data_IF_725710180478
#
_entry.id   IF_725710180478
#
_cell.length_a   1.000
_cell.length_b   1.000
_cell.length_c   1.000
_cell.angle_alpha   90.00
_cell.angle_beta   90.00
_cell.angle_gamma   90.00
#
_symmetry.space_group_name_H-M   'P 1'
#
loop_
_entity.id
_entity.type
_entity.pdbx_description
1 polymer ?
#
# COMPACT_ATOMS: atom_id res chain seq x y z
N UNK A 1 22.86 27.03 -81.56
CA UNK A 1 23.74 27.54 -80.49
C UNK A 1 23.47 26.72 -79.11
N UNK A 2 24.26 25.99 -78.80
CA UNK A 2 25.53 25.30 -78.79
C UNK A 2 25.37 24.19 -77.68
N UNK A 3 25.55 23.42 -78.02
CA UNK A 3 26.04 22.41 -77.63
C UNK A 3 27.31 22.35 -76.45
N UNK A 4 27.51 21.20 -75.18
CA UNK A 4 29.22 20.80 -74.57
C UNK A 4 28.89 20.01 -73.64
N UNK A 5 29.44 19.22 -73.81
CA UNK A 5 29.34 17.59 -72.81
C UNK A 5 30.73 17.59 -71.57
N UNK A 6 31.04 16.79 -70.96
CA UNK A 6 31.88 16.15 -70.80
C UNK A 6 32.64 16.46 -69.69
N UNK A 7 33.32 15.69 -68.67
CA UNK A 7 33.59 14.23 -68.97
C UNK A 7 34.36 13.84 -67.19
N UNK A 8 34.13 12.50 -67.25
CA UNK A 8 35.09 11.86 -65.77
C UNK A 8 36.26 11.60 -66.05
N UNK A 9 36.54 11.57 -64.75
CA UNK A 9 38.45 11.24 -64.07
C UNK A 9 38.80 10.61 -62.66
N UNK A 10 39.04 10.06 -62.90
CA UNK A 10 39.12 8.92 -61.78
C UNK A 10 40.59 9.00 -60.60
N UNK A 11 40.82 8.53 -59.76
CA UNK A 11 42.06 8.39 -58.42
C UNK A 11 42.71 9.11 -57.84
N UNK A 12 43.05 8.52 -56.69
CA UNK A 12 42.99 7.75 -55.50
C UNK A 12 44.16 7.98 -54.38
N UNK A 13 43.74 7.24 -53.10
CA UNK A 13 44.81 7.21 -51.89
C UNK A 13 44.99 7.93 -51.36
N UNK A 14 44.84 7.63 -50.39
CA UNK A 14 45.59 8.39 -48.74
C UNK A 14 44.30 8.44 -47.51
N UNK A 15 44.71 7.36 -46.89
CA UNK A 15 44.25 7.45 -45.57
C UNK A 15 44.75 8.13 -44.56
N UNK A 16 44.04 8.47 -43.21
CA UNK A 16 44.59 9.03 -41.89
C UNK A 16 43.14 9.11 -41.25
N UNK A 17 43.02 7.91 -40.30
CA UNK A 17 41.52 7.93 -39.12
C UNK A 17 41.72 8.91 -38.10
N UNK A 18 40.74 9.88 -38.37
CA UNK A 18 40.91 10.68 -37.06
C UNK A 18 39.61 10.73 -36.76
N UNK A 19 38.91 10.23 -35.27
CA UNK A 19 37.28 10.83 -35.15
C UNK A 19 36.80 11.74 -34.73
N UNK A 20 35.86 12.05 -35.52
CA UNK A 20 34.93 13.72 -35.51
C UNK A 20 33.77 13.31 -33.64
N UNK A 21 34.42 14.13 -32.42
CA UNK A 21 33.38 14.26 -31.49
C UNK A 21 31.97 14.71 -31.89
N UNK A 22 31.23 13.87 -31.14
CA UNK A 22 29.68 14.05 -30.94
C UNK A 22 29.64 15.62 -30.49
N UNK A 23 28.36 16.18 -31.33
CA UNK A 23 27.97 17.64 -30.98
C UNK A 23 26.46 16.38 -30.80
N UNK A 24 25.37 17.09 -30.13
CA UNK A 24 24.67 17.57 -29.55
C UNK A 24 24.04 17.83 -28.88
N UNK A 25 22.49 17.37 -28.18
CA UNK A 25 21.05 17.95 -27.92
C UNK A 25 21.50 17.50 -26.87
N UNK A 26 20.99 17.90 -26.06
CA UNK A 26 20.40 17.02 -23.95
C UNK A 26 19.28 17.82 -24.32
N UNK A 27 18.13 17.96 -23.47
CA UNK A 27 16.97 18.57 -23.09
C UNK A 27 16.81 19.15 -21.97
N UNK A 28 17.54 19.98 -21.86
CA UNK A 28 17.46 21.21 -19.88
C UNK A 28 16.96 20.95 -19.18
N UNK A 29 16.74 20.05 -18.23
CA UNK A 29 15.77 20.01 -17.35
C UNK A 29 16.61 20.91 -16.05
N UNK A 30 15.59 21.36 -15.50
CA UNK A 30 15.46 22.55 -13.99
C UNK A 30 16.78 22.17 -13.41
N UNK A 31 17.83 22.83 -12.86
CA UNK A 31 18.86 22.95 -11.98
C UNK A 31 19.15 24.60 -11.86
N UNK A 32 18.32 24.98 -10.88
CA UNK A 32 18.65 26.41 -10.19
C UNK A 32 19.72 26.18 -9.28
N UNK A 33 20.54 26.47 -8.97
CA UNK A 33 21.55 26.79 -7.93
C UNK A 33 21.58 27.44 -6.84
N UNK A 34 20.12 28.16 -6.93
CA UNK A 34 19.85 28.94 -5.55
C UNK A 34 18.79 28.37 -5.00
N UNK A 35 18.09 27.49 -4.69
CA UNK A 35 16.97 26.92 -3.91
C UNK A 35 17.98 26.07 -3.03
N UNK A 36 18.74 25.54 -3.04
CA UNK A 36 19.50 24.79 -2.02
C UNK A 36 19.67 25.90 -0.71
N UNK A 37 20.30 26.77 -0.82
CA UNK A 37 20.76 27.42 0.48
C UNK A 37 19.49 27.80 1.06
N UNK A 38 18.54 28.26 0.58
CA UNK A 38 17.39 28.86 1.35
C UNK A 38 16.54 27.62 1.97
N UNK A 39 16.78 26.46 1.40
CA UNK A 39 15.70 25.29 2.22
C UNK A 39 16.80 24.96 3.04
N UNK A 40 18.14 25.13 2.95
CA UNK A 40 18.91 25.22 4.38
C UNK A 40 18.35 26.11 5.83
N UNK A 41 18.56 27.07 5.14
CA UNK A 41 18.22 28.18 6.37
C UNK A 41 17.11 28.11 6.65
N UNK A 42 15.73 27.69 5.93
CA UNK A 42 14.56 27.86 6.48
C UNK A 42 14.42 26.44 7.29
N UNK A 43 14.85 25.62 6.74
CA UNK A 43 15.08 24.08 7.83
C UNK A 43 15.08 24.34 9.26
N UNK A 44 16.76 25.09 9.01
CA UNK A 44 17.37 25.15 10.50
C UNK A 44 16.45 26.74 11.44
N UNK A 45 15.59 27.19 10.59
CA UNK A 45 14.86 28.59 11.32
C UNK A 45 13.58 27.82 11.94
N UNK A 46 13.09 26.55 11.41
CA UNK A 46 11.79 25.67 11.32
C UNK A 46 12.26 24.97 12.50
N UNK A 47 13.47 24.16 12.88
CA UNK A 47 14.13 23.81 14.21
C UNK A 47 14.27 24.20 14.98
N UNK A 48 15.10 25.29 14.91
CA UNK A 48 14.95 26.33 16.18
C UNK A 48 13.64 26.78 16.41
N UNK A 49 12.92 26.59 15.76
CA UNK A 49 11.34 27.37 16.26
C UNK A 49 10.78 25.74 17.04
N UNK A 50 11.11 24.74 16.60
CA UNK A 50 10.77 23.59 17.29
C UNK A 50 10.92 23.42 18.54
N UNK A 51 12.63 23.90 18.58
CA UNK A 51 13.14 23.68 20.16
C UNK A 51 12.40 24.81 21.05
N UNK A 52 11.54 25.69 20.67
CA UNK A 52 11.42 26.37 21.77
C UNK A 52 9.95 26.32 22.42
N UNK A 53 8.96 24.96 21.72
CA UNK A 53 7.94 24.59 22.36
C UNK A 53 8.05 23.34 23.36
N UNK A 54 7.80 24.10 24.49
CA UNK A 54 8.38 22.84 25.59
C UNK A 54 7.23 21.90 26.13
N UNK A 55 7.59 20.65 26.51
CA UNK A 55 5.80 19.82 26.60
C UNK A 55 5.05 19.91 28.04
N UNK A 56 5.26 21.08 28.44
CA UNK A 56 4.91 21.86 29.17
C UNK A 56 3.34 22.58 28.95
N UNK A 57 3.17 23.05 27.63
CA UNK A 57 2.79 23.74 26.56
C UNK A 57 1.61 22.56 26.36
N UNK A 58 1.55 21.38 25.84
CA UNK A 58 1.25 20.33 25.35
C UNK A 58 -0.30 19.85 27.06
N UNK A 59 0.55 19.65 27.94
CA UNK A 59 -0.65 19.17 29.08
C UNK A 59 -1.54 20.54 29.45
N UNK A 60 -1.42 21.84 29.41
CA UNK A 60 -2.05 23.19 29.40
C UNK A 60 -3.24 22.66 28.27
N UNK A 61 -3.23 22.44 27.45
CA UNK A 61 -4.42 22.48 26.02
C UNK A 61 -5.27 21.25 26.36
N UNK A 62 -4.50 20.03 27.11
CA UNK A 62 -5.34 18.41 27.45
C UNK A 62 -6.25 18.64 28.23
N UNK A 63 -5.74 19.67 29.35
CA UNK A 63 -6.27 20.04 30.76
C UNK A 63 -7.69 20.92 30.29
N UNK A 64 -7.53 21.84 29.70
CA UNK A 64 -8.45 23.00 29.49
C UNK A 64 -9.49 21.99 28.34
N UNK A 65 -9.22 21.05 27.25
CA UNK A 65 -10.37 20.32 26.39
C UNK A 65 -10.88 19.96 27.72
N UNK A 66 -10.27 18.56 28.84
CA UNK A 66 -11.26 17.89 29.35
C UNK A 66 -12.10 18.83 30.33
N UNK A 67 -11.66 19.90 30.78
CA UNK A 67 -12.66 20.62 31.63
C UNK A 67 -13.63 21.47 30.86
N UNK A 68 -13.70 21.50 29.70
CA UNK A 68 -14.81 21.97 28.58
C UNK A 68 -15.83 20.95 28.24
N UNK A 69 -15.58 19.92 28.05
CA UNK A 69 -16.17 18.80 27.78
C UNK A 69 -16.64 17.43 28.25
N UNK A 70 -16.34 17.46 29.79
CA UNK A 70 -16.63 16.10 30.38
C UNK A 70 -18.20 16.09 30.91
N UNK A 71 -19.50 15.81 29.98
CA UNK A 71 -20.38 14.66 30.64
C UNK A 71 -20.84 13.60 30.35
N UNK A 72 -19.86 12.49 29.93
CA UNK A 72 -20.89 10.88 29.59
C UNK A 72 -20.24 10.11 30.56
N UNK A 73 -21.35 9.25 31.37
CA UNK A 73 -21.06 8.81 32.21
C UNK A 73 -19.68 7.31 32.39
N UNK A 74 -19.53 7.22 33.61
CA UNK A 74 -18.69 6.10 34.24
C UNK A 74 -18.78 4.85 34.00
N UNK A 75 -17.98 3.75 33.37
CA UNK A 75 -18.00 2.44 33.69
C UNK A 75 -16.50 1.91 34.07
N UNK A 76 -16.59 1.63 35.30
CA UNK A 76 -15.80 1.41 36.52
C UNK A 76 -14.75 -0.14 36.05
N UNK A 77 -13.20 -0.02 36.08
CA UNK A 77 -13.00 -1.57 35.99
C UNK A 77 -11.69 -1.19 37.29
N UNK A 78 -11.44 -2.49 37.65
CA UNK A 78 -10.97 -2.30 39.19
C UNK A 78 -8.77 -2.13 38.74
N UNK A 79 -8.23 -1.08 39.78
CA UNK A 79 -6.94 -1.27 39.98
C UNK A 79 -6.09 -2.71 39.89
N UNK A 80 -5.04 -2.79 39.49
CA UNK A 80 -3.35 -3.41 39.68
C UNK A 80 -2.64 -2.35 39.94
N UNK A 81 -2.24 -2.15 40.80
CA UNK A 81 -0.53 -1.05 41.20
C UNK A 81 0.29 -1.26 40.14
N UNK A 82 1.37 -0.86 39.83
CA UNK A 82 2.72 -1.05 39.13
C UNK A 82 3.74 -0.45 40.81
N UNK A 83 4.81 -1.33 40.87
CA UNK A 83 5.80 -1.05 41.69
C UNK A 83 6.98 -0.14 40.42
N UNK A 84 7.65 0.86 40.58
CA UNK A 84 8.91 0.96 40.16
C UNK A 84 10.00 0.56 39.88
N UNK A 85 11.00 0.91 39.19
CA UNK A 85 12.25 0.15 38.95
C UNK A 85 13.38 0.14 39.79
N UNK A 86 14.02 -0.83 39.08
CA UNK A 86 15.64 -0.62 40.13
C UNK A 86 16.37 -1.16 38.78
N UNK A 87 17.42 -0.56 38.77
CA UNK A 87 18.49 -0.48 37.92
C UNK A 87 19.11 -1.56 37.69
N UNK A 88 19.47 -2.32 36.72
CA UNK A 88 20.66 -3.49 36.67
C UNK A 88 22.20 -2.91 36.09
N UNK A 89 22.80 -2.23 37.16
CA UNK A 89 24.07 -2.61 37.37
C UNK A 89 25.10 -3.17 38.62
N UNK A 90 24.93 -4.41 38.38
CA UNK A 90 26.26 -4.89 38.92
C UNK A 90 26.61 -5.95 38.54
N UNK A 91 28.18 -5.72 38.38
CA UNK A 91 29.18 -6.56 37.88
C UNK A 91 29.65 -8.34 38.40
N UNK A 92 29.28 -9.03 38.77
CA UNK A 92 29.91 -9.97 39.85
C UNK A 92 28.77 -11.29 39.88
N UNK A 93 29.43 -12.12 38.60
CA UNK A 93 29.42 -13.25 38.03
C UNK A 93 29.97 -14.05 36.54
N UNK A 94 30.92 -14.07 37.04
CA UNK A 94 32.52 -14.74 36.14
C UNK A 94 32.51 -15.80 37.34
N UNK A 95 32.02 -17.15 36.96
CA UNK A 95 32.62 -18.29 37.50
C UNK A 95 31.33 -19.10 37.69
N UNK A 96 31.19 -19.81 36.97
CA UNK A 96 30.55 -21.15 36.79
C UNK A 96 29.77 -21.88 35.41
N UNK A 97 30.68 -23.21 34.95
CA UNK A 97 30.18 -23.96 34.18
C UNK A 97 29.15 -24.81 33.93
N UNK A 98 27.81 -24.13 33.15
CA UNK A 98 26.67 -24.69 33.04
C UNK A 98 26.71 -24.58 31.25
N UNK A 99 26.33 -25.53 30.38
CA UNK A 99 25.97 -25.87 29.18
C UNK A 99 24.79 -24.96 28.64
N UNK A 100 24.33 -23.99 29.34
CA UNK A 100 23.00 -23.40 28.85
C UNK A 100 23.17 -21.84 28.48
N UNK A 101 23.36 -22.11 27.07
CA UNK A 101 23.56 -20.68 26.11
C UNK A 101 22.48 -20.27 26.25
N UNK A 102 21.90 -18.93 26.49
CA UNK A 102 20.66 -18.17 26.14
C UNK A 102 20.47 -18.38 25.01
N UNK A 103 21.87 -18.47 24.25
CA UNK A 103 21.47 -17.27 22.94
C UNK A 103 21.35 -18.78 21.83
N UNK A 104 21.06 -19.89 22.81
CA UNK A 104 20.73 -21.38 21.57
C UNK A 104 18.92 -20.98 20.88
N UNK A 105 18.18 -20.65 21.47
CA UNK A 105 17.07 -19.94 20.83
C UNK A 105 16.34 -18.75 19.63
N UNK A 106 17.71 -17.90 19.73
CA UNK A 106 17.65 -17.08 18.66
C UNK A 106 18.01 -17.43 16.82
N UNK A 107 17.64 -18.77 16.65
CA UNK A 107 18.06 -18.98 15.49
C UNK A 107 16.67 -18.47 14.62
N UNK A 108 16.51 -18.09 13.16
CA UNK A 108 14.82 -17.97 12.47
C UNK A 108 14.50 -18.75 12.51
N UNK A 109 12.92 -18.81 13.19
CA UNK A 109 11.99 -19.47 13.83
C UNK A 109 11.54 -20.08 12.33
N UNK A 110 11.62 -20.93 11.86
CA UNK A 110 10.58 -21.29 10.67
C UNK A 110 9.06 -21.66 10.87
N UNK A 111 8.55 -20.46 11.79
CA UNK A 111 6.93 -20.69 12.12
C UNK A 111 6.14 -20.05 11.08
N UNK A 112 5.34 -20.81 10.44
CA UNK A 112 4.32 -20.20 9.69
C UNK A 112 3.26 -19.22 9.99
N UNK A 113 2.73 -18.30 9.78
CA UNK A 113 1.39 -17.30 10.11
C UNK A 113 0.44 -18.04 10.99
N UNK A 114 0.88 -17.30 12.06
CA UNK A 114 0.19 -17.55 13.94
C UNK A 114 -1.29 -16.89 13.95
N UNK A 115 -1.89 -17.94 14.30
CA UNK A 115 -3.69 -16.78 15.07
C UNK A 115 -3.26 -15.96 16.40
N UNK A 116 -3.88 -14.85 15.73
CA UNK A 116 -3.72 -14.17 17.02
C UNK A 116 -4.34 -14.05 18.99
N UNK A 117 -4.63 -15.61 18.76
CA UNK A 117 -4.79 -16.43 20.01
C UNK A 117 -3.70 -17.42 20.47
N UNK A 118 -2.54 -17.21 19.88
CA UNK A 118 -1.67 -17.88 20.58
C UNK A 118 -2.03 -19.72 20.71
N UNK A 119 -3.18 -20.29 19.90
CA UNK A 119 -3.01 -22.00 19.74
C UNK A 119 -2.55 -22.30 18.48
N UNK A 120 -1.34 -23.20 19.03
CA UNK A 120 -1.05 -24.12 17.54
C UNK A 120 -1.74 -24.71 16.58
N UNK A 121 -2.06 -24.59 15.39
CA UNK A 121 -2.60 -25.12 14.37
C UNK A 121 -1.92 -26.76 14.32
N UNK A 122 -2.87 -28.05 14.37
CA UNK A 122 -2.13 -28.90 14.39
C UNK A 122 -2.25 -29.44 12.73
N UNK A 123 -1.01 -30.05 12.09
CA UNK A 123 -0.86 -30.08 10.72
C UNK A 123 -1.86 -31.21 10.67
N UNK A 124 -2.39 -31.46 9.49
CA UNK A 124 -2.63 -32.68 8.93
C UNK A 124 -1.79 -33.41 7.76
N UNK A 125 -1.64 -34.59 7.79
CA UNK A 125 -0.48 -34.96 6.75
C UNK A 125 -1.37 -35.39 5.22
N UNK A 126 -0.55 -35.15 4.51
CA UNK A 126 -1.04 -35.17 3.34
C UNK A 126 -1.25 -34.10 2.39
N UNK A 127 -0.48 -32.61 2.95
CA UNK A 127 -0.31 -31.34 1.73
C UNK A 127 1.05 -31.28 1.88
N UNK A 128 1.42 -30.56 0.57
CA UNK A 128 2.97 -30.20 0.17
C UNK A 128 3.42 -29.52 1.52
N UNK A 129 4.22 -29.98 2.12
CA UNK A 129 5.10 -28.76 3.07
C UNK A 129 5.12 -27.61 2.35
N UNK A 130 4.56 -26.66 3.25
CA UNK A 130 4.81 -25.33 3.84
C UNK A 130 3.29 -24.19 3.38
N UNK A 131 2.57 -24.32 2.97
CA UNK A 131 1.05 -23.73 2.96
C UNK A 131 -0.32 -24.75 3.45
N UNK A 132 -0.51 -24.39 4.45
CA UNK A 132 -2.00 -24.65 5.03
C UNK A 132 -2.95 -24.04 4.15
N UNK A 133 -3.77 -24.77 3.54
CA UNK A 133 -4.77 -24.55 2.36
C UNK A 133 -5.75 -23.81 3.29
N UNK A 134 -5.97 -23.86 4.71
CA UNK A 134 -6.68 -23.13 5.47
C UNK A 134 -6.30 -21.35 5.33
N UNK A 135 -5.24 -21.36 5.26
CA UNK A 135 -4.30 -20.10 5.25
C UNK A 135 -5.45 -18.50 4.21
N UNK A 136 -5.70 -19.46 3.34
CA UNK A 136 -6.01 -18.11 2.43
C UNK A 136 -7.51 -17.55 2.93
N UNK A 137 -8.42 -19.00 3.21
CA UNK A 137 -9.67 -18.62 3.82
C UNK A 137 -9.72 -18.26 5.13
N UNK A 138 -8.65 -18.04 6.40
CA UNK A 138 -8.68 -17.49 6.92
C UNK A 138 -7.98 -15.75 6.79
N UNK A 139 -7.29 -16.08 5.54
CA UNK A 139 -7.01 -14.50 5.57
C UNK A 139 -8.20 -13.93 5.23
N UNK A 140 -8.93 -14.40 3.87
CA UNK A 140 -10.17 -13.65 3.39
C UNK A 140 -11.57 -13.98 4.61
N UNK A 141 -11.36 -14.29 5.38
CA UNK A 141 -12.17 -14.47 6.51
C UNK A 141 -12.41 -13.12 7.67
N UNK A 142 -10.70 -13.03 7.44
CA UNK A 142 -10.38 -12.08 8.35
C UNK A 142 -10.04 -10.45 8.21
N UNK A 143 -9.68 -10.09 6.45
CA UNK A 143 -9.73 -9.70 5.94
C UNK A 143 -9.70 -10.16 4.43
N UNK A 144 -11.19 -9.49 3.52
CA UNK A 144 -11.78 -9.99 2.62
C UNK A 144 -10.43 -8.88 1.57
N UNK A 145 -10.47 -9.73 0.41
CA UNK A 145 -9.77 -9.07 -0.89
C UNK A 145 -10.13 -7.65 -1.49
N UNK A 146 -9.59 -6.90 -1.77
CA UNK A 146 -10.20 -5.93 -2.97
C UNK A 146 -11.14 -6.29 -4.09
N UNK A 147 -10.74 -7.79 -4.45
CA UNK A 147 -11.44 -8.86 -5.47
C UNK A 147 -13.04 -8.90 -4.89
N UNK A 148 -13.16 -9.39 -3.50
CA UNK A 148 -14.29 -9.15 -3.02
C UNK A 148 -15.13 -8.11 -3.56
N UNK A 149 -14.68 -6.93 -2.55
CA UNK A 149 -15.22 -5.43 -2.87
C UNK A 149 -15.20 -5.03 -4.69
N UNK A 150 -14.31 -5.79 -5.24
CA UNK A 150 -14.84 -5.71 -6.75
C UNK A 150 -16.16 -6.10 -7.28
N UNK A 151 -16.72 -6.60 -6.54
CA UNK A 151 -18.04 -7.37 -7.11
C UNK A 151 -19.41 -6.49 -6.91
N UNK A 152 -18.72 -5.37 -5.78
CA UNK A 152 -20.23 -4.70 -5.63
C UNK A 152 -19.75 -3.28 -6.02
N UNK A 153 -18.81 -3.10 -5.83
CA UNK A 153 -17.68 -1.65 -6.23
C UNK A 153 -16.45 -1.35 -7.06
N UNK A 154 -17.10 -2.05 -8.57
CA UNK A 154 -16.21 -1.72 -9.61
C UNK A 154 -15.24 -0.78 -9.85
N UNK A 155 -16.41 0.12 -10.16
CA UNK A 155 -15.38 1.38 -10.13
C UNK A 155 -14.64 2.02 -9.30
N UNK A 156 -14.88 1.52 -8.24
CA UNK A 156 -13.73 2.17 -6.96
C UNK A 156 -12.64 0.88 -6.75
N UNK A 157 -12.90 -0.15 -7.42
CA UNK A 157 -11.63 -1.06 -7.49
C UNK A 157 -10.42 -0.75 -8.76
N UNK A 158 -11.65 -0.24 -9.77
CA UNK A 158 -10.56 0.24 -10.39
C UNK A 158 -9.74 1.39 -10.53
N UNK A 159 -10.26 2.17 -9.83
CA UNK A 159 -9.50 3.36 -9.39
C UNK A 159 -8.04 2.94 -8.29
N UNK A 160 -8.37 2.06 -7.69
CA UNK A 160 -7.82 1.53 -6.56
C UNK A 160 -6.86 0.91 -7.13
N UNK A 161 -7.29 -0.11 -7.41
CA UNK A 161 -5.69 -1.13 -8.28
C UNK A 161 -4.84 -0.85 -8.87
N UNK A 162 -5.21 0.53 -9.31
CA UNK A 162 -3.98 1.46 -10.41
C UNK A 162 -3.25 2.44 -9.64
N UNK A 163 -3.86 2.73 -7.87
CA UNK A 163 -2.90 3.56 -7.60
C UNK A 163 -1.89 3.21 -6.73
N UNK A 164 -1.46 4.56 -6.13
CA UNK A 164 0.16 3.88 -5.56
C UNK A 164 -0.18 3.28 -4.51
N UNK A 165 -1.55 3.18 -3.50
CA UNK A 165 -1.79 2.26 -2.24
C UNK A 165 -1.76 1.48 -2.60
N UNK A 166 -2.17 0.85 -3.97
CA UNK A 166 -2.69 -0.72 -3.97
C UNK A 166 -0.93 -1.41 -4.53
N UNK A 167 -0.23 -0.54 -5.09
CA UNK A 167 1.21 -0.67 -5.09
C UNK A 167 2.24 -0.89 -4.26
N UNK A 168 1.84 0.01 -3.02
CA UNK A 168 2.77 0.20 -2.05
C UNK A 168 3.35 -1.12 -1.65
N UNK A 169 2.93 -2.27 -1.38
CA UNK A 169 3.45 -3.93 -0.80
C UNK A 169 4.05 -4.45 -1.70
N UNK A 170 4.37 -4.23 -3.03
CA UNK A 170 4.94 -5.17 -4.01
C UNK A 170 5.30 -4.22 -5.17
N UNK A 171 6.30 -2.66 -4.98
CA UNK A 171 6.87 -1.83 -5.73
C UNK A 171 8.37 -2.38 -5.82
N UNK A 172 9.12 -2.58 -6.54
CA UNK A 172 10.51 -3.48 -6.53
C UNK A 172 11.67 -2.34 -5.67
N UNK A 173 11.38 -1.10 -6.34
CA UNK A 173 11.62 -0.01 -5.48
C UNK A 173 11.43 0.14 -4.08
N UNK A 174 10.56 -0.09 -3.33
CA UNK A 174 10.06 -0.29 -2.16
C UNK A 174 10.76 -1.54 -1.66
N UNK A 175 10.66 -2.60 -2.20
CA UNK A 175 11.40 -4.34 -1.16
C UNK A 175 12.88 -3.86 -1.45
N UNK A 176 13.93 -2.81 -2.76
CA UNK A 176 15.38 -2.71 -2.68
C UNK A 176 15.69 -1.93 -1.20
N UNK A 177 14.89 -0.64 -0.80
CA UNK A 177 14.84 0.07 -0.09
C UNK A 177 14.93 -0.29 1.56
N UNK A 178 14.36 -1.10 1.47
CA UNK A 178 13.35 -2.03 2.90
C UNK A 178 14.39 -3.30 2.99
N UNK A 179 14.87 -3.80 2.24
CA UNK A 179 16.32 -4.86 2.04
C UNK A 179 17.22 -4.49 2.31
N UNK A 180 18.06 -2.96 1.83
CA UNK A 180 19.29 -2.22 2.32
C UNK A 180 18.71 -1.73 3.75
N UNK A 181 17.49 -0.98 3.92
CA UNK A 181 17.94 -0.53 5.46
C UNK A 181 18.10 -1.78 6.38
N UNK A 182 17.27 -2.39 6.14
CA UNK A 182 16.92 -3.80 6.79
C UNK A 182 18.11 -4.56 7.30
N UNK A 183 19.24 -4.38 5.83
CA UNK A 183 20.87 -5.00 6.09
C UNK A 183 21.41 -4.16 6.99
N UNK A 184 21.33 -2.85 6.86
CA UNK A 184 21.90 -1.53 7.91
C UNK A 184 21.35 -1.51 8.76
N UNK A 185 20.17 -2.03 8.99
CA UNK A 185 20.18 -1.93 10.32
C UNK A 185 20.29 -3.39 11.32
N UNK A 186 20.75 -4.22 10.61
CA UNK A 186 20.89 -5.36 11.34
C UNK A 186 19.36 -6.09 11.63
N UNK A 187 18.32 -5.72 11.19
CA UNK A 187 17.13 -6.23 11.57
C UNK A 187 16.27 -5.04 12.05
N UNK A 188 17.07 -4.27 13.08
CA UNK A 188 16.18 -3.58 14.51
C UNK A 188 15.06 -2.48 13.84
N UNK A 189 15.21 -2.72 12.64
CA UNK A 189 13.71 -2.13 12.15
C UNK A 189 12.86 -2.72 12.18
N UNK A 190 12.50 -4.35 12.14
CA UNK A 190 11.32 -4.86 12.18
C UNK A 190 10.33 -4.38 11.45
N UNK A 191 9.17 -4.98 11.85
CA UNK A 191 7.91 -4.47 10.55
C UNK A 191 7.50 -3.07 10.72
N UNK A 192 8.45 -1.92 10.69
CA UNK A 192 8.72 -0.55 10.40
C UNK A 192 8.02 -0.02 9.09
N UNK A 193 8.44 -0.27 8.38
CA UNK A 193 8.33 -0.27 6.51
C UNK A 193 7.05 -0.64 6.53
N UNK A 194 6.18 -1.99 6.31
CA UNK A 194 5.49 -2.80 6.45
C UNK A 194 4.20 -2.62 6.97
N UNK A 195 4.40 -1.43 8.63
CA UNK A 195 2.96 -0.34 8.50
C UNK A 195 2.15 -0.13 7.85
N UNK A 196 2.90 0.87 6.79
CA UNK A 196 2.18 1.70 5.93
C UNK A 196 2.19 1.05 4.46
N UNK A 197 3.19 0.18 3.81
CA UNK A 197 3.43 -0.62 3.00
C UNK A 197 2.51 -1.55 2.78
N UNK A 198 2.33 -2.70 3.19
CA UNK A 198 1.50 -4.15 3.52
C UNK A 198 0.67 -4.08 4.66
N UNK A 199 0.03 -3.23 5.16
CA UNK A 199 -0.46 -3.22 6.70
C UNK A 199 -1.65 -4.67 7.03
N UNK A 200 -2.09 -5.05 5.55
CA UNK A 200 -2.66 -6.58 6.53
C UNK A 200 -1.42 -7.43 6.70
N UNK A 201 -0.68 -7.55 5.66
CA UNK A 201 0.73 -8.75 6.28
C UNK A 201 1.23 -8.26 7.70
N UNK A 202 0.94 -7.08 7.74
CA UNK A 202 1.54 -7.20 9.40
C UNK A 202 0.31 -7.00 10.34
N UNK A 203 -0.49 -6.94 9.88
CA UNK A 203 -1.89 -7.34 11.06
C UNK A 203 -2.44 -9.46 10.88
N UNK A 204 -1.84 -10.15 10.24
CA UNK A 204 -1.72 -11.50 10.33
C UNK A 204 -0.35 -12.23 11.05
N UNK A 205 0.54 -10.83 11.01
CA UNK A 205 2.08 -11.30 11.69
C UNK A 205 2.79 -11.69 10.82
N UNK A 206 2.53 -11.75 9.75
CA UNK A 206 3.16 -11.96 8.25
C UNK A 206 5.05 -12.24 8.57
N UNK A 207 5.67 -12.96 8.22
CA UNK A 207 7.20 -13.36 8.81
C UNK A 207 7.95 -12.26 7.96
N UNK A 208 8.78 -11.19 8.72
CA UNK A 208 9.46 -10.35 7.61
C UNK A 208 10.77 -10.79 6.63
N UNK A 209 10.91 -11.87 7.11
CA UNK A 209 11.86 -12.66 5.97
C UNK A 209 10.86 -13.14 4.85
N UNK A 210 10.05 -13.31 4.88
CA UNK A 210 8.70 -13.47 4.20
C UNK A 210 8.70 -12.22 2.81
N UNK A 211 8.33 -13.29 2.15
CA UNK A 211 7.90 -12.73 0.70
C UNK A 211 6.69 -12.89 0.46
N UNK A 212 6.24 -11.30 0.46
CA UNK A 212 4.38 -10.89 0.38
C UNK A 212 4.49 -11.39 -0.58
N UNK A 213 4.89 -11.04 -1.92
CA UNK A 213 4.34 -11.75 -3.56
C UNK A 213 4.26 -13.13 -3.41
N UNK A 214 4.95 -13.57 -2.81
CA UNK A 214 4.90 -15.61 -3.39
C UNK A 214 3.32 -15.67 -2.09
N UNK A 215 2.54 -14.86 -1.41
CA UNK A 215 1.59 -15.44 -0.91
C UNK A 215 0.23 -15.38 -1.47
N UNK A 216 -0.60 -15.24 -0.75
CA UNK A 216 -2.04 -14.89 -1.04
C UNK A 216 -2.37 -13.41 -1.19
N UNK A 217 -3.39 -13.13 -2.46
CA UNK A 217 -3.38 -11.76 -2.91
C UNK A 217 -3.75 -11.20 -2.32
N UNK A 218 -4.25 -10.62 -1.27
CA UNK A 218 -4.74 -10.09 -0.11
C UNK A 218 -3.96 -9.09 0.70
N UNK A 219 -2.62 -9.96 0.40
CA UNK A 219 -1.03 -9.72 0.91
C UNK A 219 -0.15 -8.76 0.22
N UNK A 220 -0.42 -8.90 -0.97
CA UNK A 220 0.02 -8.24 -2.18
C UNK A 220 -0.72 -6.92 -2.34
N UNK A 221 -2.19 -6.76 -1.87
CA UNK A 221 -2.74 -5.42 -2.21
C UNK A 221 -2.21 -4.29 -1.75
N UNK A 222 -1.24 -4.10 -0.72
CA UNK A 222 -0.42 -3.06 -0.59
C UNK A 222 -2.05 -2.51 0.97
N UNK A 223 -2.05 -1.18 0.64
CA UNK A 223 -2.91 -1.02 1.28
C UNK A 223 -4.41 -1.13 0.24
N UNK A 224 -4.98 -2.05 0.95
CA UNK A 224 -6.10 -2.63 0.23
C UNK A 224 -7.61 -1.22 1.08
N UNK A 225 -8.67 -1.61 0.27
CA UNK A 225 -10.02 -1.31 1.17
C UNK A 225 -10.16 -1.37 2.88
N UNK A 226 -9.92 -2.85 3.42
CA UNK A 226 -10.02 -3.03 4.74
C UNK A 226 -8.63 -2.15 5.31
N UNK A 227 -8.03 -1.99 4.75
CA UNK A 227 -6.67 -0.78 5.67
C UNK A 227 -7.60 0.69 5.90
N UNK A 228 -8.12 1.42 5.43
CA UNK A 228 -8.44 2.40 5.43
C UNK A 228 -10.74 1.97 5.70
N UNK A 229 -10.96 0.93 5.56
CA UNK A 229 -12.74 0.75 5.61
C UNK A 229 -12.79 -0.26 6.99
N UNK A 230 -11.76 -0.36 7.54
CA UNK A 230 -11.59 -1.33 8.81
C UNK A 230 -10.79 -0.39 9.76
N UNK A 231 -10.72 0.60 9.94
CA UNK A 231 -10.40 1.44 11.17
C UNK A 231 -11.52 1.64 11.72
N UNK A 232 -11.52 1.71 12.96
CA UNK A 232 -12.90 2.18 13.68
C UNK A 232 -12.35 3.06 14.64
N UNK A 233 -10.95 3.66 15.04
CA UNK A 233 -10.52 4.38 16.42
C UNK A 233 -9.81 5.68 15.80
N UNK A 234 -9.60 6.86 15.90
CA UNK A 234 -9.10 7.46 15.53
C UNK A 234 -8.07 7.93 15.57
N UNK A 235 -6.78 8.12 14.60
CA UNK A 235 -5.38 8.32 15.18
C UNK A 235 -4.84 9.43 14.16
N UNK A 236 -3.98 10.06 15.08
CA UNK A 236 -3.31 10.79 14.40
C UNK A 236 -1.64 10.59 14.20
N UNK A 237 -0.64 11.23 14.02
CA UNK A 237 0.76 11.11 13.98
C UNK A 237 1.26 10.05 14.84
N UNK A 238 1.28 8.13 14.08
CA UNK A 238 1.60 7.48 14.62
C UNK A 238 2.62 6.43 13.60
N UNK A 239 2.82 6.74 12.73
CA UNK A 239 3.92 6.03 11.82
C UNK A 239 3.24 4.63 11.13
N UNK A 240 1.99 4.42 10.97
CA UNK A 240 1.20 3.38 10.69
C UNK A 240 0.85 2.24 11.06
N UNK A 241 1.12 2.41 12.68
CA UNK A 241 0.23 1.14 13.87
C UNK A 241 -1.22 1.73 13.98
N UNK A 242 -2.06 1.36 13.31
CA UNK A 242 -3.18 1.51 13.06
C UNK A 242 -4.01 0.37 13.53
N UNK A 243 -4.99 -0.15 13.98
CA UNK A 243 -5.86 -1.40 14.16
C UNK A 243 -6.38 -1.56 13.07
N UNK A 244 -6.54 -2.23 12.44
CA UNK A 244 -7.32 -3.49 10.88
C UNK A 244 -8.34 -4.13 11.68
N UNK A 245 -9.86 -4.38 12.17
CA UNK A 245 -10.52 -4.63 12.46
C UNK A 245 -10.73 -6.06 11.72
N UNK A 246 -10.45 -7.37 12.45
CA UNK A 246 -10.35 -8.03 11.55
C UNK A 246 -12.04 -8.93 11.85
N UNK A 247 -12.14 -9.61 10.59
CA UNK A 247 -14.16 -9.77 10.29
C UNK A 247 -13.69 -10.55 8.71
N UNK A 248 -14.66 -11.21 8.52
CA UNK A 248 -15.99 -11.92 7.17
C UNK A 248 -16.14 -10.49 6.17
N UNK A 249 -16.67 -10.74 5.36
CA UNK A 249 -17.56 -9.90 4.18
C UNK A 249 -18.62 -9.36 4.76
N UNK A 250 -19.25 -10.41 6.56
CA UNK A 250 -20.48 -9.95 6.72
C UNK A 250 -19.84 -8.92 7.84
N UNK A 251 -19.28 -8.82 8.13
CA UNK A 251 -18.91 -7.27 9.38
C UNK A 251 -19.02 -6.20 8.59
N UNK A 252 -19.03 -5.28 10.02
CA UNK A 252 -19.20 -3.80 9.33
C UNK A 252 -17.97 -3.42 8.49
N UNK A 253 -18.54 -1.95 7.62
CA UNK A 253 -17.32 -1.15 7.13
C UNK A 253 -17.53 -0.06 7.96
N UNK A 254 -16.83 0.39 7.94
CA UNK A 254 -16.39 2.42 8.25
C UNK A 254 -16.25 3.09 6.80
N UNK A 255 -17.37 4.19 6.92
CA UNK A 255 -17.04 5.05 6.08
C UNK A 255 -17.46 6.36 6.24
N UNK A 256 -18.00 6.95 5.10
CA UNK A 256 -18.20 8.74 5.22
C UNK A 256 -19.44 9.08 5.57
N UNK A 257 -20.66 7.97 5.48
CA UNK A 257 -22.13 7.95 5.64
C UNK A 257 -22.42 6.39 6.27
N UNK A 258 -23.93 6.69 6.95
CA UNK A 258 -24.76 5.76 7.63
C UNK A 258 -25.38 4.34 6.58
N UNK A 259 -24.97 4.89 5.43
CA UNK A 259 -25.24 3.20 4.66
C UNK A 259 -26.43 2.92 4.25
N UNK A 260 -26.99 4.12 3.96
CA UNK A 260 -28.37 4.40 3.44
C UNK A 260 -28.52 3.25 1.82
N UNK A 261 -27.78 3.25 1.15
CA UNK A 261 -27.68 2.30 -0.16
C UNK A 261 -27.31 0.70 0.83
N UNK A 262 -26.76 0.48 1.30
CA UNK A 262 -26.82 -0.87 1.54
C UNK A 262 -27.90 -1.28 2.40
N UNK A 263 -28.57 -0.25 3.57
CA UNK A 263 -29.73 -0.88 4.09
C UNK A 263 -31.13 -0.67 2.78
N UNK A 264 -31.17 0.26 1.70
CA UNK A 264 -31.37 -0.82 0.48
C UNK A 264 -31.54 -1.75 -0.32
N UNK A 265 -30.29 -2.16 -0.25
CA UNK A 265 -29.74 -3.07 -0.96
C UNK A 265 -29.99 -4.67 0.24
N UNK A 266 -30.16 -4.28 0.98
CA UNK A 266 -30.49 -5.65 2.08
C UNK A 266 -32.12 -5.48 1.77
N UNK A 267 -32.52 -4.93 2.12
CA UNK A 267 -34.48 -4.58 2.20
C UNK A 267 -34.58 -5.12 0.53
N UNK A 268 -33.83 -5.07 -0.53
CA UNK A 268 -34.46 -5.41 -2.04
C UNK A 268 -33.52 -6.21 -2.08
N UNK A 269 -33.19 -7.62 -1.38
CA UNK A 269 -32.05 -8.45 -1.17
C UNK A 269 -32.12 -9.56 -2.65
N UNK A 270 -33.54 -9.75 -2.57
CA UNK A 270 -33.79 -10.93 -3.77
C UNK A 270 -33.60 -10.42 -5.31
N UNK A 271 -33.80 -8.58 -5.85
CA UNK A 271 -33.86 -8.35 -6.54
C UNK A 271 -31.76 -8.03 -7.37
N UNK A 272 -31.43 -7.84 -6.16
CA UNK A 272 -29.86 -7.81 -5.93
C UNK A 272 -29.02 -9.32 -6.11
N UNK A 273 -30.15 -10.17 -5.91
CA UNK A 273 -29.17 -11.63 -5.32
C UNK A 273 -27.96 -11.67 -4.23
N UNK A 274 -28.59 -11.09 -3.24
CA UNK A 274 -27.47 -10.71 -2.18
C UNK A 274 -27.71 -11.61 -0.96
N UNK A 275 -26.81 -11.89 -0.52
CA UNK A 275 -26.54 -13.26 0.43
C UNK A 275 -25.79 -12.42 1.76
N UNK A 276 -27.12 -12.62 2.86
CA UNK A 276 -27.06 -11.75 4.30
C UNK A 276 -27.01 -12.75 5.03
N UNK A 277 -27.01 -14.11 4.78
CA UNK A 277 -26.68 -14.94 6.00
C UNK A 277 -25.24 -15.70 5.70
N UNK A 278 -24.47 -15.74 6.74
CA UNK A 278 -23.26 -16.65 6.50
C UNK A 278 -23.43 -17.96 6.19
N UNK A 279 -24.55 -18.56 6.82
CA UNK A 279 -24.69 -20.01 5.89
C UNK A 279 -25.40 -20.18 4.89
N UNK A 280 -25.60 -19.38 4.31
CA UNK A 280 -26.28 -19.19 2.92
C UNK A 280 -25.40 -19.99 1.35
N UNK A 281 -25.54 -21.03 1.02
CA UNK A 281 -25.02 -21.78 0.43
C UNK A 281 -25.69 -21.74 -0.69
N UNK A 282 -26.56 -21.03 -1.11
CA UNK A 282 -27.22 -20.87 -2.49
C UNK A 282 -26.05 -19.54 -3.29
N UNK A 283 -26.64 -19.98 -4.80
CA UNK A 283 -26.33 -18.53 -5.77
C UNK A 283 -26.49 -17.16 -5.18
N UNK A 284 -25.65 -16.02 -5.25
CA UNK A 284 -25.81 -15.01 -4.76
C UNK A 284 -24.44 -14.37 -4.11
N UNK A 285 -24.72 -12.87 -3.84
CA UNK A 285 -23.38 -12.19 -3.46
C UNK A 285 -23.15 -11.87 -2.38
N UNK A 286 -22.61 -12.34 -1.56
CA UNK A 286 -22.14 -11.90 -0.29
C UNK A 286 -21.83 -10.52 0.02
N UNK A 287 -21.96 -9.95 1.15
CA UNK A 287 -22.21 -8.22 1.49
C UNK A 287 -22.18 -8.06 3.04
N UNK A 288 -21.19 -7.09 3.07
CA UNK A 288 -21.11 -6.52 4.61
C UNK A 288 -22.45 -5.76 5.27
N UNK A 289 -23.18 -6.54 6.04
CA UNK A 289 -24.29 -6.16 6.80
C UNK A 289 -24.41 -5.08 7.63
N UNK A 290 -23.46 -4.53 7.85
CA UNK A 290 -23.28 -2.70 8.18
C UNK A 290 -22.36 -1.91 8.02
N UNK A 291 -22.84 -0.30 7.55
CA UNK A 291 -21.62 0.41 7.36
C UNK A 291 -21.94 1.58 8.12
N UNK A 292 -20.78 1.95 8.96
CA UNK A 292 -21.03 2.85 10.20
C UNK A 292 -20.27 4.04 9.68
N UNK A 293 -20.63 5.10 10.28
CA UNK A 293 -19.80 6.81 9.90
C UNK A 293 -19.10 6.29 10.75
N UNK A 294 -17.62 6.99 10.05
CA UNK A 294 -16.50 7.42 11.00
C UNK A 294 -15.95 8.64 10.24
N UNK A 295 -16.35 9.53 11.00
CA UNK A 295 -15.67 11.10 10.66
C UNK A 295 -14.05 11.27 10.23
N UNK A 296 -13.78 11.02 11.07
CA UNK A 296 -11.87 11.32 10.66
C UNK A 296 -11.56 10.85 8.81
N UNK A 297 -12.49 9.70 8.43
CA UNK A 297 -12.14 9.20 7.13
C UNK A 297 -12.31 10.03 5.86
N UNK A 298 -13.40 11.12 6.33
CA UNK A 298 -13.36 12.51 5.73
C UNK A 298 -12.67 13.79 5.74
N UNK A 299 -11.51 13.39 6.76
CA UNK A 299 -10.73 14.89 7.62
C UNK A 299 -9.50 14.45 7.09
N UNK A 300 -8.65 15.42 6.44
CA UNK A 300 -7.14 15.06 5.94
C UNK A 300 -6.17 14.32 7.07
N UNK A 301 -6.59 14.70 8.92
CA UNK A 301 -5.89 14.05 9.72
C UNK A 301 -5.77 12.05 9.62
N UNK A 302 -6.87 11.73 8.76
CA UNK A 302 -6.91 10.69 8.12
C UNK A 302 -5.51 9.72 7.87
N UNK A 303 -4.93 10.86 7.17
CA UNK A 303 -3.60 10.49 6.05
C UNK A 303 -2.66 10.59 6.76
N UNK A 304 -2.44 10.97 8.26
CA UNK A 304 -1.56 11.41 8.84
C UNK A 304 -0.69 10.63 9.75
N UNK A 305 -1.39 9.48 9.42
CA UNK A 305 -0.89 7.90 10.09
C UNK A 305 0.30 7.30 9.29
N UNK A 306 0.13 7.76 8.10
CA UNK A 306 0.86 7.10 6.75
C UNK A 306 1.73 8.70 6.38
N UNK A 307 1.30 9.40 6.17
CA UNK A 307 1.96 10.88 5.64
C UNK A 307 3.00 11.63 6.47
N UNK A 308 2.92 11.08 8.24
CA UNK A 308 3.86 11.71 8.75
C UNK A 308 4.42 11.13 9.61
N UNK A 309 5.78 10.75 9.05
CA UNK A 309 6.53 9.63 9.66
C UNK A 309 8.31 10.32 10.54
N UNK A 310 8.71 9.87 11.51
CA UNK A 310 9.18 9.98 12.37
C UNK A 310 9.96 8.52 12.72
N UNK A 311 11.29 8.69 12.66
CA UNK A 311 12.25 7.54 13.36
C UNK A 311 12.30 8.53 14.73
N UNK A 312 13.50 7.10 15.85
CA UNK A 312 13.73 7.60 16.84
C UNK A 312 13.90 8.82 17.18
N UNK A 313 13.36 9.26 18.21
CA UNK A 313 12.93 10.49 18.83
C UNK A 313 13.32 12.23 17.86
N UNK A 314 12.57 12.26 16.76
CA UNK A 314 13.41 13.42 17.03
C UNK A 314 13.72 13.50 15.20
N UNK A 315 14.33 12.34 14.26
CA UNK A 315 14.57 12.48 13.28
C UNK A 315 12.97 12.30 12.57
N UNK A 316 12.92 13.22 11.32
CA UNK A 316 11.68 13.43 10.17
C UNK A 316 12.21 12.57 9.27
N UNK A 317 11.46 12.00 8.70
CA UNK A 317 11.63 11.12 7.57
C UNK A 317 10.53 11.71 6.24
N UNK A 318 9.19 11.53 7.42
CA UNK A 318 8.55 12.24 6.04
C UNK A 318 7.55 12.94 6.88
N UNK A 319 7.15 14.70 6.28
CA UNK A 319 6.54 15.98 7.25
C UNK A 319 5.93 16.38 6.47
N UNK A 320 4.64 15.38 5.67
CA UNK A 320 4.41 15.94 4.80
C UNK A 320 2.72 16.63 5.46
N UNK A 321 2.52 15.64 6.64
CA UNK A 321 1.00 16.33 7.06
C UNK A 321 1.91 17.79 8.04
N UNK A 322 2.73 17.83 8.67
CA UNK A 322 3.60 19.40 9.51
C UNK A 322 3.36 20.43 8.33
N UNK A 323 3.83 19.78 7.12
CA UNK A 323 4.45 20.91 5.86
C UNK A 323 2.99 21.60 5.48
N UNK A 324 1.89 20.60 5.35
CA UNK A 324 0.69 20.56 4.86
C UNK A 324 -0.63 21.69 5.81
N UNK A 325 -0.26 21.03 7.19
CA UNK A 325 -1.05 22.11 8.30
C UNK A 325 0.19 23.65 8.31
N UNK A 326 1.20 23.87 8.08
CA UNK A 326 1.76 25.10 7.84
C UNK A 326 1.52 25.68 6.27
N UNK A 327 1.56 25.24 5.62
CA UNK A 327 1.17 25.42 4.02
C UNK A 327 -0.04 26.15 3.61
N UNK A 328 -0.23 26.65 2.44
CA UNK A 328 -1.14 27.11 1.80
C UNK A 328 -2.59 27.08 2.03
N UNK A 329 -2.55 25.31 1.48
CA UNK A 329 -3.62 24.40 1.21
C UNK A 329 -4.57 24.23 2.33
N UNK A 330 -3.80 23.97 3.92
CA UNK A 330 -4.50 23.89 5.32
C UNK A 330 -5.10 25.34 5.31
N UNK A 331 -4.43 26.52 5.32
CA UNK A 331 -4.89 28.21 5.45
C UNK A 331 -6.30 28.42 4.90
N UNK A 332 -6.04 27.31 3.77
CA UNK A 332 -7.51 27.93 2.51
C UNK A 332 -8.47 26.79 2.81
N UNK A 333 -8.51 26.17 3.91
CA UNK A 333 -9.23 24.64 4.12
C UNK A 333 -9.06 23.48 3.25
N UNK A 334 -8.71 23.43 2.27
CA UNK A 334 -8.27 22.79 1.27
C UNK A 334 -7.80 21.32 2.43
N UNK A 335 -8.55 20.49 1.60
CA UNK A 335 -8.35 19.04 2.41
C UNK A 335 -7.30 18.36 1.71
N UNK A 336 -6.82 16.78 2.14
CA UNK A 336 -5.94 16.01 0.89
C UNK A 336 -6.66 15.42 0.12
N UNK A 337 -8.07 14.74 1.02
CA UNK A 337 -9.06 14.42 -0.16
C UNK A 337 -9.51 15.45 -1.47
N UNK A 338 -9.50 16.81 -1.23
CA UNK A 338 -10.37 17.53 -2.02
C UNK A 338 -8.88 17.58 -3.37
N UNK A 339 -7.49 17.96 -3.70
CA UNK A 339 -6.70 17.38 -4.50
C UNK A 339 -6.38 15.86 -4.85
N UNK A 340 -6.57 14.89 -3.77
CA UNK A 340 -6.01 13.57 -3.96
C UNK A 340 -7.07 12.40 -4.28
N UNK A 341 -8.31 13.06 -3.73
CA UNK A 341 -9.42 12.32 -4.12
C UNK A 341 -10.76 13.02 -5.37
N UNK A 342 -10.19 13.73 -5.73
CA UNK A 342 -11.17 14.74 -6.36
C UNK A 342 -10.81 14.41 -8.38
N UNK A 343 -11.26 15.03 -8.46
CA UNK A 343 -12.00 14.99 -10.18
C UNK A 343 -10.71 15.42 -11.32
N UNK A 344 -9.76 16.48 -10.62
CA UNK A 344 -8.21 16.34 -11.54
C UNK A 344 -7.47 16.27 -10.36
N UNK A 345 -6.33 15.52 -11.36
CA UNK A 345 -5.30 15.28 -10.36
C UNK A 345 -4.54 16.35 -9.43
N UNK A 346 -4.23 16.42 -8.35
CA UNK A 346 -3.38 17.84 -7.35
C UNK A 346 -4.67 18.64 -7.34
N UNK A 347 -5.78 18.96 -7.90
CA UNK A 347 -6.13 20.43 -7.42
C UNK A 347 -7.35 20.18 -7.20
N UNK A 348 -7.54 21.05 -5.99
CA UNK A 348 -9.59 21.34 -5.45
C UNK A 348 -10.44 21.57 -6.30
N UNK A 349 -10.61 20.65 -7.07
CA UNK A 349 -11.78 21.00 -8.36
C UNK A 349 -13.12 20.41 -8.05
N UNK A 350 -13.24 19.87 -7.13
CA UNK A 350 -14.36 19.28 -6.46
C UNK A 350 -14.15 17.69 -7.13
N UNK A 351 -15.74 17.42 -6.94
CA UNK A 351 -15.99 15.73 -7.31
C UNK A 351 -16.94 15.16 -8.15
N UNK A 352 -16.62 14.11 -8.33
CA UNK A 352 -17.72 13.41 -9.54
C UNK A 352 -18.69 13.34 -8.43
N UNK A 353 -19.47 13.07 -9.41
CA UNK A 353 -21.22 12.20 -8.71
C UNK A 353 -21.09 10.72 -9.43
N UNK A 354 -21.51 10.02 -8.75
CA UNK A 354 -21.46 8.61 -9.16
C UNK A 354 -22.27 7.38 -7.69
N UNK A 355 -22.72 6.26 -8.55
CA UNK A 355 -22.98 5.26 -7.49
C UNK A 355 -22.04 4.78 -6.86
N UNK A 356 -22.51 4.53 -5.45
CA UNK A 356 -21.38 3.85 -4.85
C UNK A 356 -21.34 2.56 -5.39
N UNK A 357 -22.03 1.44 -5.46
CA UNK A 357 -22.24 0.11 -5.83
C UNK A 357 -22.94 -0.06 -6.93
N UNK A 358 -22.13 -1.30 -7.54
CA UNK A 358 -23.46 -1.56 -8.91
C UNK A 358 -23.16 -3.14 -8.57
N UNK A 359 -24.28 -4.33 -8.37
CA UNK A 359 -24.66 -5.33 -8.09
C UNK A 359 -25.45 -6.00 -8.94
N UNK A 360 -24.61 -6.94 -9.71
CA UNK A 360 -25.07 -7.68 -10.87
C UNK A 360 -25.35 -6.60 -12.17
N UNK A 361 -24.45 -5.29 -12.26
CA UNK A 361 -24.75 -4.80 -13.31
C UNK A 361 -25.59 -3.48 -12.77
N UNK A 362 -26.42 -3.39 -11.39
CA UNK A 362 -27.58 -2.97 -11.25
C UNK A 362 -27.18 -1.62 -10.12
N UNK A 363 -27.17 -0.58 -10.22
CA UNK A 363 -26.87 0.51 -9.83
C UNK A 363 -27.59 0.39 -8.50
N UNK A 364 -27.38 0.92 -7.64
CA UNK A 364 -27.75 1.40 -5.38
C UNK A 364 -27.61 2.47 -5.76
N UNK A 365 -28.46 2.96 -5.24
CA UNK A 365 -29.34 4.01 -4.51
C UNK A 365 -28.96 5.42 -5.50
N UNK A 366 -29.18 6.76 -5.04
CA UNK A 366 -28.44 7.66 -6.24
C UNK A 366 -27.36 8.34 -6.22
N UNK A 367 -26.64 8.76 -7.32
CA UNK A 367 -25.82 9.22 -7.89
C UNK A 367 -25.26 10.11 -6.17
N UNK A 368 -24.04 10.60 -5.90
CA UNK A 368 -23.67 11.08 -4.93
C UNK A 368 -21.92 11.17 -4.85
N UNK A 369 -21.35 12.61 -4.26
CA UNK A 369 -20.21 12.58 -4.09
C UNK A 369 -19.30 11.19 -4.49
N UNK A 370 -18.61 10.99 -5.44
CA UNK A 370 -17.60 10.30 -5.31
C UNK A 370 -16.42 10.30 -5.10
N UNK A 371 -15.27 9.87 -4.69
CA UNK A 371 -14.17 10.37 -4.32
C UNK A 371 -13.22 9.41 -4.88
N UNK A 372 -12.68 9.84 -5.39
CA UNK A 372 -11.75 8.98 -6.75
C UNK A 372 -10.67 8.37 -5.36
N UNK A 373 -10.61 6.52 -5.67
CA UNK A 373 -9.42 6.14 -4.86
C UNK A 373 -8.28 5.99 -5.78
N UNK A 374 -7.94 6.91 -6.43
CA UNK A 374 -7.00 6.45 -7.34
C UNK A 374 -5.55 7.52 -6.35
N UNK A 375 -6.03 7.91 -5.24
CA UNK A 375 -5.31 8.54 -4.64
C UNK A 375 -4.09 9.33 -5.21
N UNK A 376 -4.64 10.56 -5.93
CA UNK A 376 -3.45 11.38 -7.10
C UNK A 376 -2.12 11.55 -6.71
N UNK A 377 -1.55 10.82 -6.73
CA UNK A 377 0.37 10.90 -6.18
C UNK A 377 1.20 10.25 -7.16
N UNK A 378 2.45 11.15 -7.31
CA UNK A 378 3.72 10.48 -8.59
C UNK A 378 3.61 8.93 -8.11
N UNK A 379 3.12 8.02 -9.60
CA UNK A 379 3.09 6.48 -9.17
C UNK A 379 3.90 6.33 -10.64
N UNK A 380 4.93 5.75 -10.92
CA UNK A 380 5.42 5.11 -12.17
C UNK A 380 5.98 3.93 -11.57
N UNK A 381 4.79 2.94 -12.01
CA UNK A 381 5.07 1.24 -11.90
C UNK A 381 6.10 0.71 -12.48
N UNK A 382 7.18 0.02 -12.52
CA UNK A 382 8.01 -0.67 -12.44
C UNK A 382 7.90 -2.27 -12.77
N UNK A 383 7.02 -2.41 -12.21
CA UNK A 383 6.97 -3.57 -11.83
C UNK A 383 6.41 -4.55 -13.52
N UNK A 384 6.09 -5.77 -13.67
CA UNK A 384 5.47 -6.44 -15.16
C UNK A 384 4.30 -6.21 -14.87
N UNK A 385 3.97 -5.83 -16.15
CA UNK A 385 2.37 -5.63 -16.42
C UNK A 385 1.45 -6.38 -15.95
N UNK A 386 1.63 -8.26 -16.27
CA UNK A 386 1.18 -8.99 -15.27
C UNK A 386 0.80 -9.12 -13.58
N UNK A 387 1.92 -8.51 -12.93
CA UNK A 387 1.68 -7.91 -11.27
C UNK A 387 0.89 -6.85 -11.16
N UNK A 388 1.23 -6.00 -11.73
CA UNK A 388 0.49 -4.55 -11.84
C UNK A 388 0.19 -3.83 -12.83
N UNK A 389 -1.06 -3.01 -12.47
CA UNK A 389 -2.08 -3.27 -11.94
C UNK A 389 -2.45 -4.30 -11.74
N UNK A 390 -3.38 -4.47 -10.19
CA UNK A 390 -3.68 -5.56 -9.46
C UNK A 390 -4.61 -6.19 -10.41
N UNK A 391 -5.10 -8.17 -10.76
CA UNK A 391 -6.34 -7.79 -11.49
C UNK A 391 -6.08 -9.45 -11.42
N UNK A 392 -7.54 -9.93 -11.03
CA UNK A 392 -8.31 -11.33 -10.85
C UNK A 392 -7.40 -12.36 -12.13
N UNK A 393 -7.53 -11.74 -13.62
CA UNK A 393 -7.22 -12.39 -14.30
C UNK A 393 -5.78 -13.16 -14.05
N UNK A 394 -5.14 -11.91 -13.97
CA UNK A 394 -3.53 -12.43 -13.61
C UNK A 394 -3.02 -13.66 -12.70
N UNK A 395 -4.09 -13.36 -11.67
CA UNK A 395 -3.61 -14.50 -10.92
C UNK A 395 -3.61 -15.88 -10.83
N UNK A 396 -4.36 -16.46 -12.30
CA UNK A 396 -4.35 -17.30 -13.20
C UNK A 396 -2.37 -18.46 -13.02
N UNK A 397 -1.63 -17.53 -13.11
CA UNK A 397 -0.62 -17.45 -12.80
C UNK A 397 0.50 -17.63 -12.05
N UNK A 398 1.82 -18.11 -11.95
CA UNK A 398 2.59 -17.62 -10.43
C UNK A 398 3.40 -16.09 -10.95
N UNK A 399 3.86 -15.92 -9.97
CA UNK A 399 4.96 -14.52 -10.25
C UNK A 399 6.04 -15.33 -11.18
N UNK A 400 6.69 -15.96 -10.74
CA UNK A 400 7.72 -16.61 -11.28
C UNK A 400 7.32 -16.53 -13.13
N UNK A 401 5.76 -17.33 -13.21
CA UNK A 401 5.80 -17.06 -14.70
C UNK A 401 5.77 -16.15 -15.05
N UNK A 402 4.90 -14.68 -14.52
CA UNK A 402 5.05 -14.17 -15.33
C UNK A 402 6.34 -13.10 -15.53
N UNK A 403 6.95 -13.31 -14.09
CA UNK A 403 8.67 -12.79 -14.18
C UNK A 403 9.26 -13.47 -15.66
N UNK A 404 9.12 -14.53 -16.49
CA UNK A 404 9.65 -15.24 -17.51
C UNK A 404 8.95 -14.98 -18.87
N UNK A 405 7.49 -14.10 -18.71
CA UNK A 405 6.97 -13.43 -20.00
C UNK A 405 8.08 -12.27 -20.43
N UNK A 406 8.38 -12.13 -21.65
CA UNK A 406 8.67 -11.09 -22.33
C UNK A 406 8.09 -10.17 -22.99
N UNK A 407 7.34 -9.05 -21.96
CA UNK A 407 6.18 -8.56 -22.54
C UNK A 407 6.74 -6.96 -23.79
N UNK A 408 8.07 -7.32 -23.72
CA UNK A 408 8.93 -5.84 -23.91
C UNK A 408 9.50 -6.26 -25.14
N UNK A 409 9.85 -7.62 -25.56
CA UNK A 409 9.68 -8.12 -27.03
C UNK A 409 8.49 -8.41 -27.36
N UNK A 410 7.26 -7.87 -26.66
CA UNK A 410 6.17 -7.91 -27.48
C UNK A 410 5.50 -9.38 -27.34
N UNK A 411 5.55 -9.99 -27.12
CA UNK A 411 5.20 -11.37 -26.66
C UNK A 411 3.30 -11.28 -26.13
N UNK A 412 2.64 -12.11 -26.84
CA UNK A 412 1.22 -12.04 -26.56
C UNK A 412 0.51 -10.99 -27.62
N UNK A 413 1.67 -10.30 -28.32
CA UNK A 413 0.97 -9.14 -29.52
C UNK A 413 0.31 -9.49 -30.85
N UNK A 414 -0.61 -9.33 -31.47
CA UNK A 414 -1.11 -10.23 -32.96
C UNK A 414 0.27 -10.01 -33.54
N UNK A 415 1.30 -8.59 -33.78
CA UNK A 415 2.59 -8.60 -34.52
C UNK A 415 3.57 -9.81 -34.30
N UNK A 416 3.74 -9.62 -33.49
CA UNK A 416 5.05 -11.02 -32.13
C UNK A 416 4.34 -12.10 -33.42
N UNK A 417 3.04 -12.50 -32.70
CA UNK A 417 2.59 -13.77 -32.75
C UNK A 417 2.43 -14.19 -34.03
N UNK A 418 2.37 -13.25 -35.12
CA UNK A 418 2.10 -13.44 -36.61
C UNK A 418 4.01 -13.49 -37.50
N UNK A 419 5.01 -13.33 -36.22
CA UNK A 419 6.10 -12.59 -37.05
C UNK A 419 7.33 -14.15 -37.28
N UNK A 420 8.19 -13.94 -37.21
CA UNK A 420 9.16 -15.27 -37.39
C UNK A 420 10.21 -15.25 -36.37
N UNK A 421 10.40 -14.35 -35.75
CA UNK A 421 11.04 -14.13 -34.48
C UNK A 421 10.06 -14.95 -33.10
N UNK A 422 8.85 -15.05 -33.41
CA UNK A 422 7.81 -15.88 -32.51
C UNK A 422 7.95 -17.49 -32.85
N UNK A 423 7.98 -18.19 -34.23
CA UNK A 423 8.45 -19.11 -34.38
C UNK A 423 9.96 -19.81 -34.16
N UNK A 424 10.71 -19.18 -33.99
CA UNK A 424 12.14 -19.26 -33.08
C UNK A 424 12.29 -19.18 -32.32
N UNK A 425 11.63 -18.65 -31.06
CA UNK A 425 11.81 -18.63 -29.79
C UNK A 425 11.15 -19.58 -29.00
N UNK A 426 12.09 -20.26 -28.06
CA UNK A 426 11.82 -21.05 -27.50
C UNK A 426 11.08 -20.53 -26.08
N UNK A 427 9.45 -20.95 -25.98
CA UNK A 427 9.21 -20.24 -24.58
C UNK A 427 9.22 -20.84 -23.68
N UNK A 428 8.99 -20.52 -22.15
CA UNK A 428 8.82 -21.12 -20.96
C UNK A 428 7.88 -21.80 -21.32
N UNK A 429 7.53 -23.26 -20.14
CA UNK A 429 6.80 -23.94 -20.57
C UNK A 429 5.19 -23.46 -20.43
N UNK A 430 4.92 -22.43 -19.62
CA UNK A 430 3.64 -21.77 -18.88
C UNK A 430 3.06 -20.68 -20.28
N UNK A 431 4.76 -20.18 -20.94
CA UNK A 431 3.66 -19.84 -21.96
C UNK A 431 4.01 -20.30 -23.54
N UNK A 432 4.00 -21.51 -23.55
CA UNK A 432 4.24 -22.58 -25.28
C UNK A 432 3.18 -22.22 -26.11
N UNK A 433 1.72 -22.23 -25.49
CA UNK A 433 0.76 -22.00 -26.01
C UNK A 433 0.90 -20.18 -26.76
N UNK A 434 0.32 -19.80 -27.88
CA UNK A 434 0.03 -18.49 -28.39
C UNK A 434 -1.43 -17.59 -27.73
N UNK A 435 -2.14 -18.96 -27.07
CA UNK A 435 -3.33 -18.43 -26.21
C UNK A 435 -3.04 -18.34 -24.88
N UNK A 436 -2.30 -18.48 -24.23
CA UNK A 436 -1.83 -17.96 -22.92
C UNK A 436 -0.59 -16.92 -23.26
N UNK A 437 -0.83 -16.57 -24.40
CA UNK A 437 0.52 -15.20 -24.56
C UNK A 437 -0.64 -14.07 -24.47
N UNK A 438 -1.55 -14.38 -25.55
CA UNK A 438 -2.73 -13.53 -25.84
C UNK A 438 -3.82 -13.01 -24.24
#
# INVERSE_FOLDING_TARGET
MGVGSGGMGTQLYGGTSVQPRASGVRPSYWGNPAFGSQQSHQTTQLNQAADSHTAASDAGYLQAFYQAHGQLAAYSAPNQESPAGDGLLDGSALGGSDSNDPLAGMGPATGGIRSPHGAEVPLRTGVPEGQDPHIGLFLENCYPSALTCAKCHPKVYEEWRTSAHAYAGISPMFHKFEQALTQLSAGTLGTFCMRCHAPVAMHVNFPREGSVVDHEHVLREGVTCVVCHRVREAYNRHNGERRIEPGSIFDPVYGASYGEGLAKAIAEKEKYKIKVDPNDRGAGQQIHLNAIKFDQLSDSSFCASCHQVAVHPGIALEVVWAQYRAGPACKKGISCQDCHMGVVPGKPSGYANDYVAEIGGKPVNEPRKHASHMFWGPITPISHPGLFPHNEKSLRWKIDDWLSFDWRAGWGTEAFERSEAAKQTAFPACWNSSDERR
#
